data_IF_387280558772
#
_entry.id   IF_387280558772
#
_cell.length_a   1.000
_cell.length_b   1.000
_cell.length_c   1.000
_cell.angle_alpha   90.00
_cell.angle_beta   90.00
_cell.angle_gamma   90.00
#
_symmetry.space_group_name_H-M   'P 1'
#
loop_
_entity.id
_entity.type
_entity.pdbx_description
1 polymer ?
#
# COMPACT_ATOMS: atom_id res chain seq x y z
N UNK A 1 -11.77 -19.19 -15.96
CA UNK A 1 -10.28 -19.16 -16.10
C UNK A 1 -9.79 -20.60 -15.57
N UNK A 2 -8.90 -21.34 -16.01
CA UNK A 2 -7.62 -22.31 -15.66
C UNK A 2 -7.18 -21.68 -14.42
N UNK A 3 -7.31 -21.87 -13.53
CA UNK A 3 -6.86 -21.54 -11.87
C UNK A 3 -5.40 -22.22 -11.76
N UNK A 4 -4.29 -21.35 -11.12
CA UNK A 4 -3.09 -22.48 -10.53
C UNK A 4 -3.69 -23.91 -10.07
N UNK A 5 -4.29 -24.27 -9.43
CA UNK A 5 -4.61 -25.41 -8.84
C UNK A 5 -4.89 -26.80 -9.70
N UNK A 6 -6.20 -26.01 -10.61
CA UNK A 6 -6.60 -26.39 -12.01
C UNK A 6 -5.44 -26.69 -13.06
N UNK A 7 -4.59 -26.21 -13.03
CA UNK A 7 -3.80 -26.30 -13.37
C UNK A 7 -2.44 -27.46 -13.31
N UNK A 8 -2.01 -27.38 -12.27
CA UNK A 8 -1.40 -28.28 -10.98
C UNK A 8 -1.87 -29.86 -11.01
N UNK A 9 -3.29 -29.96 -11.06
CA UNK A 9 -4.19 -31.30 -10.65
C UNK A 9 -3.92 -31.51 -12.12
N UNK A 10 -3.76 -30.79 -13.50
CA UNK A 10 -3.38 -31.38 -14.90
C UNK A 10 -2.11 -31.83 -15.23
N UNK A 11 -1.49 -31.10 -14.60
CA UNK A 11 0.23 -31.59 -14.54
C UNK A 11 0.23 -33.17 -13.83
N UNK A 12 0.03 -32.91 -12.21
CA UNK A 12 -0.12 -34.20 -12.02
C UNK A 12 -0.57 -35.39 -12.32
N UNK A 13 -1.99 -35.14 -13.46
CA UNK A 13 -2.75 -36.07 -14.08
C UNK A 13 -1.58 -36.64 -15.13
N UNK A 14 -0.64 -35.53 -15.99
CA UNK A 14 -0.17 -35.89 -16.84
C UNK A 14 -1.11 -35.32 -17.95
N UNK A 15 -1.56 -34.64 -18.11
CA UNK A 15 -2.86 -34.53 -19.19
C UNK A 15 -1.61 -32.98 -19.99
N UNK A 16 -0.98 -31.78 -18.65
CA UNK A 16 -0.16 -31.35 -19.61
C UNK A 16 1.63 -31.22 -18.97
N UNK A 17 2.37 -31.07 -19.75
CA UNK A 17 3.49 -31.28 -19.29
C UNK A 17 4.00 -29.85 -18.17
N UNK A 18 5.12 -30.22 -17.14
CA UNK A 18 5.58 -28.69 -16.61
C UNK A 18 5.75 -27.94 -17.36
N UNK A 19 6.52 -28.03 -18.45
CA UNK A 19 7.14 -27.19 -19.81
C UNK A 19 5.75 -26.17 -20.11
N UNK A 20 4.94 -26.74 -20.61
CA UNK A 20 3.60 -26.31 -20.83
C UNK A 20 3.33 -25.40 -20.58
N UNK A 21 3.13 -26.27 -18.85
CA UNK A 21 2.63 -25.44 -17.27
C UNK A 21 3.53 -23.85 -17.47
N UNK A 22 4.59 -23.83 -17.16
CA UNK A 22 5.76 -22.83 -17.14
C UNK A 22 5.30 -21.58 -18.20
N UNK A 23 5.41 -22.26 -19.67
CA UNK A 23 4.65 -21.42 -20.68
C UNK A 23 3.56 -20.67 -20.52
N UNK A 24 2.22 -21.70 -19.97
CA UNK A 24 1.12 -20.78 -19.40
C UNK A 24 1.45 -19.66 -18.52
N UNK A 25 1.76 -20.05 -17.70
CA UNK A 25 2.17 -18.95 -16.36
C UNK A 25 2.90 -17.66 -17.24
N UNK A 26 3.81 -18.16 -18.07
CA UNK A 26 4.76 -17.13 -18.46
C UNK A 26 3.79 -16.19 -19.58
N UNK A 27 2.96 -16.65 -20.35
CA UNK A 27 2.05 -16.18 -21.21
C UNK A 27 1.05 -15.30 -21.13
N UNK A 28 0.64 -15.54 -19.46
CA UNK A 28 -0.31 -14.84 -19.32
C UNK A 28 -0.30 -14.26 -17.40
N UNK A 29 0.80 -12.96 -17.52
CA UNK A 29 0.62 -12.92 -16.55
C UNK A 29 -0.38 -11.80 -15.71
N UNK A 30 -1.13 -11.08 -16.78
CA UNK A 30 -1.84 -9.78 -16.69
C UNK A 30 -3.34 -9.98 -17.51
N UNK A 31 -4.48 -9.34 -17.41
CA UNK A 31 -5.65 -9.48 -17.73
C UNK A 31 -5.88 -8.14 -18.57
N UNK A 32 -5.86 -8.11 -19.85
CA UNK A 32 -6.25 -7.32 -20.09
C UNK A 32 -7.62 -6.53 -20.73
N UNK A 33 -8.00 -5.68 -20.00
CA UNK A 33 -9.58 -4.92 -19.86
C UNK A 33 -9.66 -4.00 -20.88
N UNK A 34 -9.09 -3.65 -22.03
CA UNK A 34 -8.64 -3.06 -23.13
C UNK A 34 -8.28 -1.16 -22.55
N UNK A 35 -8.83 -0.93 -21.57
CA UNK A 35 -7.90 0.50 -20.86
C UNK A 35 -7.01 0.13 -19.93
N UNK A 36 -6.92 -0.83 -19.54
CA UNK A 36 -6.20 -1.50 -18.09
C UNK A 36 -5.57 -2.87 -18.47
N UNK A 37 -4.28 -3.30 -18.07
CA UNK A 37 -3.67 -4.66 -17.75
C UNK A 37 -3.40 -4.83 -16.45
N UNK A 38 -4.45 -5.92 -15.90
CA UNK A 38 -4.30 -5.98 -14.46
C UNK A 38 -3.45 -7.01 -14.22
N UNK A 39 -2.80 -6.72 -13.32
CA UNK A 39 -1.41 -7.76 -12.93
C UNK A 39 -1.82 -9.16 -12.24
N UNK A 40 -2.48 -10.21 -12.35
CA UNK A 40 -2.73 -11.10 -11.53
C UNK A 40 -1.47 -11.75 -10.68
N UNK A 41 -0.66 -11.84 -11.45
CA UNK A 41 0.52 -12.83 -11.11
C UNK A 41 1.25 -11.84 -10.12
N UNK A 42 1.48 -10.47 -9.62
CA UNK A 42 2.30 -9.93 -9.12
C UNK A 42 2.45 -10.53 -7.46
N UNK A 43 1.38 -11.13 -6.77
CA UNK A 43 1.85 -11.99 -5.41
C UNK A 43 2.59 -12.74 -5.26
N UNK A 44 2.85 -13.36 -6.70
CA UNK A 44 3.36 -14.80 -6.58
C UNK A 44 4.63 -14.55 -7.14
N UNK A 45 5.13 -13.17 -7.74
CA UNK A 45 6.17 -12.22 -8.18
C UNK A 45 6.86 -11.66 -7.06
N UNK A 46 6.01 -10.46 -6.79
CA UNK A 46 6.65 -10.32 -5.35
C UNK A 46 5.87 -9.89 -4.13
N UNK A 47 5.66 -11.15 -3.94
CA UNK A 47 4.50 -11.79 -2.81
C UNK A 47 3.65 -10.42 -1.79
N UNK A 48 3.14 -9.46 -3.06
CA UNK A 48 2.48 -8.23 -2.80
C UNK A 48 1.32 -8.41 -3.69
N UNK A 49 -0.03 -8.09 -3.28
CA UNK A 49 -1.01 -8.06 -4.54
C UNK A 49 -0.99 -6.68 -5.03
N UNK A 50 -1.67 -6.97 -6.48
CA UNK A 50 -1.82 -5.60 -7.15
C UNK A 50 -2.53 -4.44 -6.81
N UNK A 51 -2.05 -3.27 -6.62
CA UNK A 51 -2.55 -2.26 -6.26
C UNK A 51 -2.98 -0.73 -6.88
N UNK A 52 -3.99 -0.61 -7.01
CA UNK A 52 -4.90 0.61 -8.06
C UNK A 52 -4.59 2.07 -7.85
N UNK A 53 -3.63 2.45 -8.63
CA UNK A 53 -3.16 3.83 -8.47
C UNK A 53 -4.82 4.85 -8.68
N UNK A 54 -5.81 5.09 -8.17
CA UNK A 54 -6.70 6.05 -8.27
C UNK A 54 -6.83 7.54 -9.16
N UNK A 55 -5.46 8.12 -8.69
CA UNK A 55 -5.50 9.63 -9.09
C UNK A 55 -5.44 9.31 -10.80
N UNK A 56 -6.36 9.91 -11.77
CA UNK A 56 -6.29 10.31 -13.29
C UNK A 56 -7.21 8.91 -13.69
N UNK A 57 -7.39 8.34 -12.82
CA UNK A 57 -9.05 7.21 -13.22
C UNK A 57 -9.96 7.48 -12.84
N UNK A 58 -10.96 6.87 -13.89
CA UNK A 58 -12.23 7.54 -14.25
C UNK A 58 -12.86 6.49 -13.02
N UNK A 59 -14.18 6.48 -12.21
CA UNK A 59 -14.80 5.45 -11.32
C UNK A 59 -15.33 4.14 -12.56
N UNK A 60 -15.35 4.08 -13.22
CA UNK A 60 -15.75 3.31 -14.50
C UNK A 60 -14.54 2.23 -14.57
N UNK A 61 -13.27 2.75 -14.63
CA UNK A 61 -12.40 1.81 -14.55
C UNK A 61 -11.63 1.72 -13.45
N UNK A 62 -11.77 2.39 -12.20
CA UNK A 62 -11.98 1.52 -10.90
C UNK A 62 -12.57 0.36 -10.63
N UNK A 63 -14.37 0.51 -11.46
CA UNK A 63 -14.94 -0.23 -10.83
C UNK A 63 -14.49 -1.36 -11.53
N UNK A 64 -14.13 -1.33 -13.08
CA UNK A 64 -13.60 -2.57 -13.21
C UNK A 64 -12.53 -3.48 -13.35
N UNK A 65 -11.86 -2.41 -12.41
CA UNK A 65 -10.25 -3.21 -12.38
C UNK A 65 -10.26 -3.79 -11.36
N UNK A 66 -11.22 -3.36 -10.04
CA UNK A 66 -11.94 -3.80 -8.58
C UNK A 66 -12.73 -5.40 -9.53
N UNK A 67 -13.27 -5.76 -10.29
CA UNK A 67 -14.33 -6.47 -10.38
C UNK A 67 -13.15 -7.81 -11.05
N UNK A 68 -11.79 -7.22 -12.09
CA UNK A 68 -10.64 -8.26 -12.31
C UNK A 68 -10.32 -8.86 -11.75
N UNK A 69 -9.89 -7.69 -10.82
CA UNK A 69 -9.10 -8.33 -9.58
C UNK A 69 -9.94 -9.36 -8.75
N UNK A 70 -10.78 -9.27 -8.86
CA UNK A 70 -12.07 -9.76 -7.63
C UNK A 70 -12.08 -11.40 -8.24
N UNK A 71 -12.59 -11.44 -9.80
CA UNK A 71 -12.77 -12.90 -10.35
C UNK A 71 -11.06 -13.82 -10.73
N UNK A 72 -10.26 -12.75 -10.63
CA UNK A 72 -8.92 -13.70 -10.29
C UNK A 72 -8.74 -14.39 -9.46
N UNK A 73 -9.53 -13.80 -7.99
CA UNK A 73 -9.21 -14.32 -6.61
C UNK A 73 -8.64 -13.50 -5.85
N UNK A 74 -8.18 -12.22 -6.41
CA UNK A 74 -7.51 -11.58 -5.16
C UNK A 74 -8.17 -10.82 -3.93
N UNK A 75 -7.69 -11.53 -2.88
CA UNK A 75 -8.86 -11.10 -1.30
C UNK A 75 -9.35 -9.80 -1.04
N UNK A 76 -7.96 -9.10 -1.36
CA UNK A 76 -7.60 -7.74 -1.05
C UNK A 76 -7.26 -6.86 -1.86
N UNK A 77 -8.02 -5.81 -1.92
CA UNK A 77 -8.03 -5.08 -2.82
C UNK A 77 -7.51 -3.28 -2.11
N UNK A 78 -6.22 -2.98 -2.60
CA UNK A 78 -5.82 -1.41 -2.34
C UNK A 78 -5.92 -0.56 -3.17
N UNK A 79 -6.52 0.68 -2.98
CA UNK A 79 -6.76 1.96 -3.95
C UNK A 79 -5.99 3.02 -3.04
N UNK A 80 -5.37 3.46 -3.66
CA UNK A 80 -4.56 4.54 -3.33
C UNK A 80 -5.13 6.24 -4.18
N UNK A 81 -4.86 7.15 -3.43
CA UNK A 81 -5.26 8.48 -3.94
C UNK A 81 -6.41 8.37 -4.70
N UNK A 82 -7.53 7.82 -4.19
CA UNK A 82 -8.85 8.15 -4.30
C UNK A 82 -9.72 8.92 -3.83
N UNK A 83 -10.12 10.28 -4.42
CA UNK A 83 -10.76 11.47 -3.99
C UNK A 83 -12.14 11.09 -3.42
N UNK A 84 -13.03 11.26 -2.45
CA UNK A 84 -14.00 11.34 -2.15
C UNK A 84 -15.64 11.00 -2.98
N UNK A 85 -15.10 12.25 -3.57
CA UNK A 85 -16.39 12.12 -4.53
C UNK A 85 -16.45 10.67 -5.90
N UNK A 86 -15.14 10.26 -6.20
CA UNK A 86 -14.78 9.68 -6.48
C UNK A 86 -15.10 7.66 -5.88
N UNK A 87 -15.12 8.13 -5.00
CA UNK A 87 -14.88 6.85 -3.68
C UNK A 87 -16.39 6.92 -3.65
N UNK A 88 -17.58 7.69 -3.77
CA UNK A 88 -18.79 7.84 -3.77
C UNK A 88 -19.60 6.61 -4.99
N UNK A 89 -19.11 7.13 -6.45
CA UNK A 89 -19.20 6.66 -7.84
C UNK A 89 -18.94 5.06 -7.50
N UNK A 90 -17.53 4.70 -7.15
CA UNK A 90 -17.29 3.90 -7.55
C UNK A 90 -18.03 2.64 -6.34
N UNK A 91 -18.07 3.44 -5.44
CA UNK A 91 -19.11 2.06 -4.65
C UNK A 91 -20.47 2.09 -4.69
N UNK A 92 -21.22 3.03 -5.65
CA UNK A 92 -22.19 3.12 -6.08
C UNK A 92 -22.14 1.69 -7.67
N UNK A 93 -20.73 1.59 -8.24
CA UNK A 93 -21.28 0.61 -9.21
C UNK A 93 -20.67 -0.15 -8.71
N UNK A 94 -20.34 -0.54 -7.53
CA UNK A 94 -20.14 -2.15 -7.03
C UNK A 94 -21.31 -2.74 -6.51
N UNK A 95 -22.13 -1.81 -6.26
CA UNK A 95 -23.47 -2.53 -5.26
C UNK A 95 -24.38 -3.19 -6.25
N UNK A 96 -24.20 -4.74 -5.85
CA UNK A 96 -24.95 -5.75 -6.63
C UNK A 96 -24.17 -6.57 -7.48
N UNK A 97 -23.05 -6.43 -7.03
CA UNK A 97 -22.23 -7.16 -7.88
C UNK A 97 -21.20 -8.17 -6.97
N UNK A 98 -21.20 -9.72 -7.96
CA UNK A 98 -20.62 -10.35 -7.64
C UNK A 98 -19.29 -10.49 -6.45
N UNK A 99 -19.48 -11.42 -5.23
CA UNK A 99 -18.60 -11.54 -3.72
C UNK A 99 -17.16 -12.41 -4.50
N UNK A 100 -16.16 -12.14 -3.89
CA UNK A 100 -15.08 -13.35 -3.82
C UNK A 100 -15.32 -14.50 -3.40
N UNK A 101 -15.75 -15.70 -3.96
CA UNK A 101 -15.30 -17.20 -3.78
C UNK A 101 -16.24 -17.67 -4.17
N UNK A 102 -16.92 -17.56 -5.84
CA UNK A 102 -18.30 -18.26 -6.06
C UNK A 102 -17.64 -19.54 -7.20
N UNK A 103 -16.16 -19.13 -7.33
CA UNK A 103 -15.33 -20.57 -8.08
C UNK A 103 -15.28 -21.47 -7.75
N UNK A 104 -14.81 -21.64 -6.66
CA UNK A 104 -14.55 -23.17 -5.76
C UNK A 104 -15.54 -23.92 -4.79
N UNK A 105 -17.14 -23.75 -4.76
CA UNK A 105 -18.06 -24.73 -4.63
C UNK A 105 -19.52 -24.19 -5.33
N UNK A 106 -19.79 -24.38 -6.40
CA UNK A 106 -21.08 -24.57 -7.10
C UNK A 106 -21.84 -25.76 -6.36
N UNK A 107 -22.73 -25.02 -5.35
CA UNK A 107 -23.79 -25.86 -4.68
C UNK A 107 -24.84 -25.22 -4.19
N UNK A 108 -25.03 -23.90 -4.11
CA UNK A 108 -25.81 -23.39 -3.32
C UNK A 108 -26.02 -22.09 -3.97
N UNK A 109 -27.57 -22.07 -4.34
CA UNK A 109 -28.20 -20.51 -5.05
C UNK A 109 -28.46 -19.20 -4.08
N UNK A 110 -28.21 -19.44 -2.78
CA UNK A 110 -27.77 -18.47 -2.26
C UNK A 110 -26.30 -17.31 -2.25
N UNK A 111 -25.33 -17.67 -3.08
CA UNK A 111 -24.23 -17.32 -2.88
C UNK A 111 -24.79 -15.97 -3.84
N UNK A 112 -25.62 -15.44 -4.77
CA UNK A 112 -25.15 -14.45 -5.73
C UNK A 112 -25.61 -12.68 -5.26
N UNK A 113 -25.38 -12.53 -3.75
CA UNK A 113 -25.49 -11.16 -3.28
C UNK A 113 -24.43 -10.32 -2.45
N UNK A 114 -23.47 -11.26 -2.51
CA UNK A 114 -21.75 -10.74 -1.56
C UNK A 114 -21.66 -9.38 -2.68
N UNK A 115 -22.11 -8.07 -1.90
CA UNK A 115 -21.98 -6.48 -2.10
C UNK A 115 -20.17 -6.44 -1.91
N UNK A 116 -19.44 -6.49 -3.05
CA UNK A 116 -17.61 -5.32 -2.79
C UNK A 116 -18.00 -4.43 -1.60
N UNK A 117 -17.83 -4.39 -0.58
CA UNK A 117 -17.63 -3.52 0.03
C UNK A 117 -16.41 -2.68 0.28
N UNK A 118 -16.41 -1.38 0.25
CA UNK A 118 -15.44 -0.51 0.23
C UNK A 118 -15.11 0.16 1.49
N UNK A 119 -14.73 -0.11 2.57
CA UNK A 119 -14.18 0.62 3.75
C UNK A 119 -13.05 1.97 3.08
N UNK A 120 -13.34 3.28 3.47
CA UNK A 120 -12.94 4.43 2.47
C UNK A 120 -12.26 5.01 3.32
N UNK A 121 -11.43 5.69 3.65
CA UNK A 121 -10.27 6.30 4.62
C UNK A 121 -10.21 7.80 4.00
N UNK A 122 -11.25 8.46 4.34
CA UNK A 122 -10.64 10.01 3.12
C UNK A 122 -10.00 10.91 3.93
N UNK A 123 -9.44 10.88 5.14
CA UNK A 123 -7.82 11.87 4.92
C UNK A 123 -6.78 10.87 4.26
N UNK A 124 -6.58 9.81 4.31
CA UNK A 124 -5.48 9.44 3.42
C UNK A 124 -6.29 8.94 1.85
N UNK A 125 -7.12 9.29 1.28
CA UNK A 125 -7.46 9.00 -0.01
C UNK A 125 -7.26 7.63 -0.26
N UNK A 126 -7.79 6.58 0.66
CA UNK A 126 -7.28 5.80 0.87
C UNK A 126 -8.89 4.88 0.21
N UNK A 127 -9.09 3.53 -0.54
CA UNK A 127 -10.03 2.24 -0.72
C UNK A 127 -9.50 1.23 0.03
N UNK A 128 -10.19 0.36 0.84
CA UNK A 128 -10.13 -1.12 1.26
C UNK A 128 -10.41 -2.06 0.97
N UNK A 129 -10.53 -2.73 0.36
CA UNK A 129 -11.67 -3.92 -0.16
C UNK A 129 -11.12 -5.26 0.73
N UNK A 130 -11.60 -6.21 1.39
CA UNK A 130 -11.09 -7.11 2.46
C UNK A 130 -10.85 -6.08 3.73
N UNK A 131 -10.37 -7.60 4.36
CA UNK A 131 -10.01 -7.35 6.09
C UNK A 131 -8.30 -6.91 5.81
N UNK A 132 -7.87 -6.36 6.59
CA UNK A 132 -6.44 -6.29 7.16
C UNK A 132 -5.86 -7.53 7.72
N UNK A 133 -4.63 -8.14 7.21
CA UNK A 133 -4.02 -9.29 7.53
C UNK A 133 -3.80 -9.00 9.15
N UNK A 134 -3.60 -10.79 9.63
CA UNK A 134 -2.86 -10.25 10.62
C UNK A 134 -1.17 -9.92 10.86
N UNK A 135 -0.66 -9.17 11.41
CA UNK A 135 0.58 -8.58 11.35
C UNK A 135 1.42 -9.83 11.62
N UNK A 136 2.72 -10.15 9.91
CA UNK A 136 3.81 -11.04 10.33
C UNK A 136 5.12 -10.61 9.87
N UNK A 137 5.15 -9.47 10.44
CA UNK A 137 6.36 -8.89 10.22
C UNK A 137 6.99 -9.05 11.37
N UNK A 138 8.73 -8.89 11.14
CA UNK A 138 9.83 -9.44 12.29
C UNK A 138 9.82 -7.97 13.84
N UNK A 139 8.92 -7.14 13.30
CA UNK A 139 8.93 -6.08 14.41
C UNK A 139 7.98 -4.59 14.13
N UNK A 140 7.84 -3.35 14.62
CA UNK A 140 7.13 -2.86 14.49
C UNK A 140 7.31 -1.59 13.14
N UNK A 141 6.73 -0.97 12.55
CA UNK A 141 6.99 0.25 11.92
C UNK A 141 6.49 1.08 12.44
N UNK A 142 7.14 2.27 12.68
CA UNK A 142 6.88 3.71 13.00
C UNK A 142 6.84 4.63 11.80
N UNK A 143 5.44 5.51 11.65
CA UNK A 143 5.20 6.34 11.32
C UNK A 143 5.05 7.47 12.01
N UNK A 144 5.97 8.53 11.65
CA UNK A 144 6.13 9.83 12.25
C UNK A 144 6.06 10.67 11.27
N UNK A 145 5.29 12.07 11.65
CA UNK A 145 5.07 13.19 11.20
C UNK A 145 5.37 14.78 11.86
N UNK A 146 5.95 15.86 11.18
CA UNK A 146 6.22 16.37 11.70
C UNK A 146 5.42 17.50 12.18
N UNK A 147 4.25 17.76 11.22
CA UNK A 147 3.00 18.43 11.81
C UNK A 147 1.43 17.46 11.32
N UNK A 148 0.81 18.20 11.92
CA UNK A 148 -0.77 17.64 11.43
C UNK A 148 -0.57 17.71 10.09
N UNK A 149 -0.71 18.88 9.39
CA UNK A 149 -0.83 19.04 7.93
C UNK A 149 -0.09 18.08 7.10
N UNK A 150 0.60 16.90 7.78
CA UNK A 150 1.30 15.65 7.27
C UNK A 150 0.75 14.43 6.98
N UNK A 151 -0.14 14.08 8.01
CA UNK A 151 -1.48 13.31 8.45
C UNK A 151 -1.68 12.25 7.16
N UNK A 152 -2.16 13.38 6.62
CA UNK A 152 -2.76 12.10 4.76
C UNK A 152 -1.85 11.76 4.13
N UNK A 153 -0.54 11.65 4.08
CA UNK A 153 0.38 11.30 3.91
C UNK A 153 0.89 10.15 4.34
N UNK A 154 1.05 10.33 6.14
CA UNK A 154 0.84 9.63 7.01
C UNK A 154 -0.16 8.49 7.10
N UNK A 155 -1.12 8.83 7.02
CA UNK A 155 -1.96 7.52 6.96
C UNK A 155 -2.47 6.66 5.45
N UNK A 156 -1.80 7.18 4.28
CA UNK A 156 -1.36 6.54 3.46
C UNK A 156 -0.63 5.55 3.42
N UNK A 157 0.67 5.69 4.43
CA UNK A 157 1.76 5.04 4.36
C UNK A 157 1.21 3.99 5.58
N UNK A 158 1.02 4.52 6.75
CA UNK A 158 0.36 3.32 8.05
C UNK A 158 -0.46 2.82 7.44
N UNK A 159 -1.84 2.93 6.94
CA UNK A 159 -2.96 2.12 5.88
C UNK A 159 -2.16 1.37 5.11
N UNK A 160 -1.18 1.48 4.69
CA UNK A 160 -0.65 0.58 3.54
C UNK A 160 0.03 -0.43 4.16
N UNK A 161 1.22 0.00 5.06
CA UNK A 161 1.91 -0.52 5.55
C UNK A 161 0.93 -2.00 6.70
N UNK A 162 -0.34 -1.84 7.17
CA UNK A 162 -1.14 -2.66 7.62
C UNK A 162 -1.87 -3.61 6.76
N UNK A 163 -2.21 -2.87 5.39
CA UNK A 163 -2.50 -4.07 4.37
C UNK A 163 -1.43 -5.12 4.14
N UNK A 164 -0.22 -4.08 4.13
CA UNK A 164 1.10 -5.52 4.13
C UNK A 164 1.00 -6.04 4.93
N UNK A 165 0.66 -6.58 6.44
CA UNK A 165 0.70 -7.39 7.36
C UNK A 165 1.84 -6.25 8.27
N UNK A 166 1.56 -5.57 8.57
CA UNK A 166 3.04 -5.01 9.31
C UNK A 166 1.94 -4.46 10.73
N UNK A 167 2.35 -4.30 11.43
CA UNK A 167 2.35 -4.07 13.29
C UNK A 167 2.68 -2.48 12.97
N UNK A 168 1.88 -1.15 13.17
CA UNK A 168 1.85 0.09 13.13
C UNK A 168 1.89 0.93 14.38
N UNK A 169 2.53 2.03 14.51
CA UNK A 169 2.92 2.73 15.61
C UNK A 169 2.66 3.93 14.68
N UNK A 170 1.51 4.98 15.31
CA UNK A 170 1.63 6.20 14.73
C UNK A 170 2.16 7.28 15.87
N UNK A 171 2.99 8.14 15.03
CA UNK A 171 3.91 9.62 16.28
C UNK A 171 3.00 10.65 15.18
N UNK A 172 2.24 11.29 15.58
CA UNK A 172 1.61 12.51 14.95
C UNK A 172 2.14 13.87 15.59
N UNK A 173 2.48 14.77 14.33
CA UNK A 173 2.55 16.23 15.44
C UNK A 173 4.18 16.12 15.95
N UNK A 174 5.09 15.78 16.02
CA UNK A 174 6.02 15.31 16.58
C UNK A 174 7.26 16.08 15.84
N UNK A 175 6.71 17.42 15.40
CA UNK A 175 8.14 18.03 14.48
C UNK A 175 9.42 18.81 15.58
N UNK A 176 10.60 18.98 15.21
CA UNK A 176 11.93 19.75 15.35
C UNK A 176 11.20 21.21 16.06
N UNK A 177 10.02 21.90 15.61
CA UNK A 177 10.00 23.05 16.13
C UNK A 177 9.69 22.72 17.94
N UNK A 178 9.38 21.29 18.07
CA UNK A 178 8.68 21.35 19.54
C UNK A 178 9.90 19.62 19.67
N UNK A 179 11.00 19.78 19.73
CA UNK A 179 11.70 18.34 20.35
C UNK A 179 11.33 17.25 21.12
N UNK A 180 10.69 18.63 21.54
CA UNK A 180 10.51 17.24 23.21
C UNK A 180 9.42 16.73 22.89
N UNK A 181 8.85 16.42 21.61
CA UNK A 181 7.33 16.25 21.19
C UNK A 181 7.73 14.73 20.86
N UNK A 182 9.30 15.12 19.80
CA UNK A 182 10.00 13.91 19.49
C UNK A 182 10.63 12.72 20.67
N UNK A 183 11.25 13.31 21.49
CA UNK A 183 11.89 12.44 22.50
C UNK A 183 11.00 12.37 23.52
N UNK A 184 9.70 12.36 24.05
CA UNK A 184 8.98 12.04 24.70
C UNK A 184 8.38 10.26 23.83
N UNK A 185 8.67 10.20 22.88
CA UNK A 185 8.44 8.96 22.00
C UNK A 185 9.82 7.92 21.66
N UNK A 186 11.07 7.68 22.86
CA UNK A 186 12.08 7.07 22.23
C UNK A 186 11.86 5.95 22.53
N UNK A 187 11.43 5.37 23.18
CA UNK A 187 10.80 4.14 23.49
C UNK A 187 10.21 3.73 22.27
N UNK A 188 9.65 4.11 21.46
CA UNK A 188 9.24 4.37 19.94
C UNK A 188 10.17 3.67 19.15
N UNK A 189 10.56 5.10 19.08
CA UNK A 189 12.00 5.23 18.16
C UNK A 189 12.59 3.92 18.00
N UNK A 190 13.61 3.79 19.09
CA UNK A 190 14.70 2.57 19.39
C UNK A 190 14.02 1.88 19.40
N UNK A 191 13.03 0.78 19.69
CA UNK A 191 12.19 -0.13 19.41
C UNK A 191 11.75 -0.78 18.04
N UNK A 192 11.91 0.64 17.02
CA UNK A 192 11.25 0.35 15.64
C UNK A 192 12.24 -0.67 14.91
N UNK A 193 11.34 -1.49 13.74
CA UNK A 193 12.02 -2.09 12.83
C UNK A 193 12.65 -1.57 11.50
N UNK A 194 11.30 -0.09 11.54
CA UNK A 194 11.88 0.83 10.43
C UNK A 194 11.08 1.82 10.78
N UNK A 195 11.50 2.76 10.57
CA UNK A 195 10.35 4.18 10.54
C UNK A 195 10.52 5.10 9.22
N UNK A 196 9.59 5.61 8.98
CA UNK A 196 9.02 6.26 8.11
C UNK A 196 8.74 7.76 8.55
N UNK A 197 9.61 8.63 8.35
CA UNK A 197 9.39 10.19 8.66
C UNK A 197 9.03 11.06 7.78
N UNK A 198 7.69 11.75 7.59
CA UNK A 198 7.51 12.43 7.35
C UNK A 198 7.02 13.90 7.09
N UNK A 199 7.34 14.82 6.56
CA UNK A 199 7.47 15.79 6.81
C UNK A 199 7.75 17.14 5.57
N UNK A 200 6.71 18.31 5.25
CA UNK A 200 7.00 19.17 4.80
C UNK A 200 8.38 20.23 5.11
N UNK A 201 7.76 21.54 4.75
CA UNK A 201 9.14 22.58 5.45
C UNK A 201 10.36 22.42 4.69
N UNK A 202 11.21 22.19 5.90
CA UNK A 202 12.94 21.86 5.33
C UNK A 202 12.94 20.50 5.62
N UNK A 203 12.19 19.60 5.93
CA UNK A 203 12.38 17.90 6.14
C UNK A 203 12.98 17.57 7.17
N UNK A 204 13.36 18.43 7.91
CA UNK A 204 14.24 17.84 9.49
C UNK A 204 14.01 16.70 10.02
N UNK A 205 12.83 16.68 10.57
CA UNK A 205 12.67 15.65 11.28
C UNK A 205 13.10 13.75 10.60
N UNK A 206 13.48 14.23 9.67
CA UNK A 206 13.61 13.06 9.04
C UNK A 206 15.41 12.35 9.52
N UNK A 207 16.62 13.66 9.30
CA UNK A 207 17.69 13.82 10.18
C UNK A 207 17.55 13.80 11.66
N UNK A 208 16.78 13.93 12.43
CA UNK A 208 16.75 14.12 13.86
C UNK A 208 16.49 12.43 13.86
N UNK A 209 15.43 11.78 13.55
CA UNK A 209 14.95 10.82 13.76
C UNK A 209 16.20 9.74 13.22
N UNK A 210 16.83 9.87 12.25
CA UNK A 210 18.08 9.18 11.51
C UNK A 210 19.03 9.20 12.69
N UNK A 211 19.22 10.37 13.41
CA UNK A 211 20.03 10.33 14.41
C UNK A 211 19.73 9.91 15.77
N UNK A 212 18.79 9.44 15.86
CA UNK A 212 18.15 8.92 17.30
C UNK A 212 18.30 7.24 17.36
N UNK A 213 17.42 6.75 15.68
CA UNK A 213 16.93 5.52 15.39
C UNK A 213 18.34 4.32 15.08
N UNK A 214 17.72 3.18 15.71
CA UNK A 214 19.29 1.98 15.36
C UNK A 214 18.43 1.42 13.92
N UNK A 215 17.50 2.07 13.38
CA UNK A 215 17.10 0.67 12.26
C UNK A 215 17.03 2.33 10.75
N UNK A 216 16.29 1.48 9.75
CA UNK A 216 16.48 2.20 8.50
C UNK A 216 15.33 3.09 8.96
N UNK A 217 15.04 4.43 8.38
CA UNK A 217 14.56 5.64 8.45
C UNK A 217 14.00 6.10 6.73
N UNK A 218 13.01 5.64 6.33
CA UNK A 218 12.48 6.02 5.42
C UNK A 218 12.03 7.75 5.00
N UNK A 219 12.46 8.71 4.29
CA UNK A 219 12.28 9.82 4.50
C UNK A 219 11.21 10.18 3.37
N UNK A 220 10.28 10.65 3.75
CA UNK A 220 8.94 11.01 2.72
C UNK A 220 8.96 12.71 3.09
N UNK A 221 9.26 13.73 1.76
CA UNK A 221 9.18 14.65 1.71
C UNK A 221 7.54 14.97 1.51
N UNK A 222 6.82 16.30 1.91
CA UNK A 222 5.28 16.39 1.29
C UNK A 222 5.44 17.84 0.86
N UNK A 223 4.84 17.76 0.15
CA UNK A 223 4.42 19.33 -0.22
C UNK A 223 3.67 20.02 0.44
N UNK A 224 3.75 20.09 1.52
CA UNK A 224 3.35 20.92 2.92
C UNK A 224 4.23 22.46 3.44
N UNK A 225 3.87 22.93 2.55
CA UNK A 225 4.83 24.05 3.16
C UNK A 225 4.50 25.45 2.40
N UNK A 226 5.20 26.71 2.25
CA UNK A 226 5.03 27.70 1.70
C UNK A 226 6.22 28.61 1.38
N UNK A 227 6.18 30.01 0.01
CA UNK A 227 7.02 30.19 0.05
C UNK A 227 8.08 29.22 -0.95
N UNK A 228 9.69 29.78 -0.40
CA UNK A 228 10.42 28.33 -1.17
C UNK A 228 10.21 26.84 -0.72
N UNK A 229 9.61 26.34 -0.61
CA UNK A 229 9.18 25.07 -0.02
C UNK A 229 9.42 24.60 -1.56
N UNK A 230 8.38 25.01 -2.74
CA UNK A 230 8.41 24.61 -3.93
C UNK A 230 7.72 23.48 -3.72
N UNK A 231 7.21 23.87 -3.36
CA UNK A 231 5.50 22.31 -3.28
C UNK A 231 6.69 20.95 -2.32
N UNK A 232 7.11 20.69 -1.98
CA UNK A 232 8.14 19.85 -1.27
C UNK A 232 9.74 19.76 -1.64
N UNK A 233 9.79 20.47 -2.60
CA UNK A 233 11.54 20.22 -3.21
C UNK A 233 12.52 20.43 -2.29
N UNK A 234 12.38 21.60 -1.81
CA UNK A 234 13.16 21.98 -0.64
C UNK A 234 12.84 20.49 0.82
N UNK A 235 12.12 20.29 0.92
CA UNK A 235 12.14 19.04 1.60
C UNK A 235 13.00 17.91 1.72
N UNK A 236 12.63 17.68 -0.15
CA UNK A 236 13.38 16.12 -0.49
C UNK A 236 14.82 16.79 -0.54
N UNK A 237 15.13 17.73 -1.05
CA UNK A 237 16.52 17.85 -1.21
C UNK A 237 17.13 18.47 -0.04
N UNK A 238 16.72 18.66 1.28
CA UNK A 238 16.95 18.63 2.40
C UNK A 238 17.42 17.38 3.09
N UNK A 239 16.43 16.17 3.07
CA UNK A 239 16.35 14.93 3.35
C UNK A 239 17.31 13.81 2.49
N UNK A 240 17.36 14.08 1.26
CA UNK A 240 18.53 13.77 0.33
C UNK A 240 20.00 14.08 0.60
N UNK A 241 20.39 15.13 1.59
CA UNK A 241 21.34 15.72 1.72
C UNK A 241 21.58 15.35 3.23
N UNK A 242 21.00 14.67 4.08
CA UNK A 242 20.73 14.46 5.37
C UNK A 242 22.09 13.92 5.91
N UNK A 243 23.05 13.97 6.79
CA UNK A 243 24.21 13.69 6.96
C UNK A 243 23.53 12.19 8.18
N UNK A 244 22.40 11.65 8.21
CA UNK A 244 22.40 10.79 9.13
C UNK A 244 22.65 9.26 7.95
N UNK A 245 23.34 8.48 8.40
CA UNK A 245 23.56 7.33 6.97
C UNK A 245 22.59 6.62 7.29
N UNK A 246 21.55 6.44 7.94
CA UNK A 246 20.11 5.41 7.49
C UNK A 246 19.57 5.64 6.87
N UNK A 247 19.01 7.04 6.29
CA UNK A 247 18.09 7.64 5.62
C UNK A 247 18.23 7.46 4.14
N UNK A 248 17.31 7.05 3.84
CA UNK A 248 16.74 6.54 2.30
C UNK A 248 15.68 7.42 2.10
N UNK A 249 15.29 8.08 0.78
CA UNK A 249 14.40 9.23 0.29
C UNK A 249 13.77 8.61 -0.46
N UNK A 250 11.85 8.36 -0.87
CA UNK A 250 11.35 8.42 -1.71
C UNK A 250 10.97 9.46 -2.46
N UNK A 251 9.64 9.58 -3.08
CA UNK A 251 9.45 10.84 -3.88
C UNK A 251 8.39 11.72 -3.30
N UNK A 252 7.83 12.92 -3.33
CA UNK A 252 7.33 13.80 -2.34
C UNK A 252 5.72 13.57 -2.65
N UNK A 253 5.19 13.49 -1.43
CA UNK A 253 3.50 12.64 -1.17
C UNK A 253 3.77 11.20 -1.26
N UNK A 254 4.73 10.49 -1.29
CA UNK A 254 4.69 9.35 -1.63
C UNK A 254 4.74 8.39 -0.27
N UNK A 255 3.58 8.41 0.47
CA UNK A 255 3.35 7.32 1.45
C UNK A 255 3.19 5.99 1.20
N UNK A 256 2.77 5.48 0.01
CA UNK A 256 2.41 4.16 -0.42
C UNK A 256 3.95 3.77 -0.74
N UNK A 257 4.93 4.24 -1.56
CA UNK A 257 5.93 3.66 -1.75
C UNK A 257 6.85 3.66 -0.28
N UNK A 258 7.10 4.75 0.66
CA UNK A 258 7.79 4.45 1.37
C UNK A 258 7.24 3.16 2.74
N UNK A 259 5.96 3.02 2.20
CA UNK A 259 5.08 1.87 3.47
C UNK A 259 5.60 0.52 2.72
N UNK A 260 5.54 0.26 1.23
CA UNK A 260 5.83 -0.70 0.55
C UNK A 260 7.55 -1.04 0.73
N UNK A 261 7.97 0.07 1.01
CA UNK A 261 9.87 -0.58 1.09
C UNK A 261 9.77 -0.72 2.83
N UNK A 262 9.28 -0.31 3.44
CA UNK A 262 9.48 -0.55 5.11
C UNK A 262 8.83 -1.90 5.20
N UNK A 263 7.78 -2.32 4.58
CA UNK A 263 7.14 -3.46 4.76
C UNK A 263 8.50 -4.58 4.26
N UNK A 264 8.71 -4.44 3.09
CA UNK A 264 9.78 -5.45 2.62
C UNK A 264 11.26 -5.41 3.96
N UNK A 265 11.45 -4.83 3.86
CA UNK A 265 12.46 -4.67 4.84
C UNK A 265 11.88 -5.34 5.76
N UNK A 266 10.85 -5.53 6.80
CA UNK A 266 10.31 -5.57 7.74
C UNK A 266 9.76 -7.07 7.79
N UNK A 267 9.87 -7.70 6.73
CA UNK A 267 9.63 -9.06 6.20
C UNK A 267 11.01 -10.39 5.88
N UNK A 268 12.38 -9.25 5.54
CA UNK A 268 13.49 -9.74 5.50
C UNK A 268 13.68 -10.19 6.50
N UNK A 269 13.96 -11.44 5.42
CA UNK A 269 14.69 -12.76 7.18
C UNK A 269 15.96 -13.00 7.23
#
# INVERSE_FOLDING_TARGET
MENIHEMLEKIKSGEISVEEAELFFKKRPFEDIGYAKVDTHRKIRNGAYEVIYGAGKTADQIAGIIRTMADSGQERILITRMDPDKAKKVKSKLVGQIGFNDLANQTNADSYNKTIKIDYHEEANIGIIGDFPKADGLGKIVVATGGTSDIPVAEEAALTAEFLGNDVTRLYDVGVAGLHRTLAHMDDIMSAKVIIAIAGMEGALASVIGGLAECPVIAVPTSVGYGASFHGLSALLSMLNSCASGVSVVNIDNGFGAAYQASLINHMR
#
